data_IF_345209680626
#
_entry.id   IF_345209680626
#
_cell.length_a   1.000
_cell.length_b   1.000
_cell.length_c   1.000
_cell.angle_alpha   90.00
_cell.angle_beta   90.00
_cell.angle_gamma   90.00
#
_symmetry.space_group_name_H-M   'P 1'
#
loop_
_entity.id
_entity.type
_entity.pdbx_description
1 polymer ?
#
# COMPACT_ATOMS: atom_id res chain seq x y z
N UNK A 1 -17.01 -9.11 -14.04
CA UNK A 1 -16.39 -9.88 -13.29
C UNK A 1 -15.86 -8.96 -11.92
N UNK A 2 -16.20 -9.35 -11.10
CA UNK A 2 -15.58 -8.54 -10.11
C UNK A 2 -14.20 -8.73 -9.79
N UNK A 3 -13.62 -7.54 -9.91
CA UNK A 3 -11.86 -7.38 -9.86
C UNK A 3 -11.45 -7.17 -8.34
N UNK A 4 -10.65 -7.68 -7.58
CA UNK A 4 -10.47 -7.72 -6.48
C UNK A 4 -9.09 -6.70 -6.23
N UNK A 5 -8.58 -5.75 -5.98
CA UNK A 5 -7.74 -5.80 -5.21
C UNK A 5 -7.28 -5.32 -3.67
N UNK A 6 -6.00 -5.73 -3.42
CA UNK A 6 -5.91 -5.89 -1.80
C UNK A 6 -4.63 -4.43 -1.92
N UNK A 7 -4.78 -4.44 -0.50
CA UNK A 7 -3.59 -3.24 -0.32
C UNK A 7 -2.99 -2.90 1.57
N UNK A 8 -1.96 -2.76 1.45
CA UNK A 8 -1.42 -2.33 2.72
C UNK A 8 -1.55 -0.41 2.84
N UNK A 9 -1.63 0.37 3.91
CA UNK A 9 -1.34 1.56 4.16
C UNK A 9 -0.88 1.80 4.83
N UNK A 10 0.15 2.74 5.04
CA UNK A 10 1.23 3.15 5.92
C UNK A 10 1.55 4.93 5.75
N UNK A 11 2.12 5.57 6.68
CA UNK A 11 2.55 6.75 6.27
C UNK A 11 3.14 6.77 4.83
N UNK A 12 3.44 7.74 4.37
CA UNK A 12 4.37 8.37 2.90
C UNK A 12 5.62 7.95 3.39
N UNK A 13 6.23 8.36 4.85
CA UNK A 13 7.42 8.76 4.81
C UNK A 13 7.75 6.80 5.17
N UNK A 14 7.35 6.33 5.97
CA UNK A 14 7.57 4.94 6.29
C UNK A 14 7.30 3.93 4.74
N UNK A 15 6.48 4.29 4.18
CA UNK A 15 6.15 3.34 2.76
C UNK A 15 7.70 3.98 1.41
N UNK A 16 7.75 4.93 1.60
CA UNK A 16 9.48 5.29 0.73
C UNK A 16 10.56 4.95 1.76
N UNK A 17 10.63 5.19 2.94
CA UNK A 17 12.10 5.10 3.59
C UNK A 17 12.28 3.54 4.00
N UNK A 18 11.20 2.62 3.96
CA UNK A 18 11.73 1.44 4.18
C UNK A 18 12.39 0.56 3.71
N UNK A 19 13.28 0.36 3.75
CA UNK A 19 14.16 -0.53 2.96
C UNK A 19 13.90 -2.21 2.30
N UNK A 20 13.48 -2.53 3.77
CA UNK A 20 12.44 -4.18 3.24
C UNK A 20 11.38 -3.96 2.53
N UNK A 21 10.96 -3.18 2.23
CA UNK A 21 9.80 -2.97 1.69
C UNK A 21 10.44 -2.46 -0.38
N UNK A 22 11.59 -1.32 0.09
CA UNK A 22 11.91 -1.09 -1.40
C UNK A 22 12.70 -2.19 -2.13
N UNK A 23 13.27 -3.38 -1.25
CA UNK A 23 13.78 -4.35 -1.90
C UNK A 23 13.15 -5.65 -2.36
N UNK A 24 11.75 -5.81 -2.16
CA UNK A 24 10.77 -6.83 -1.88
C UNK A 24 10.45 -5.93 -3.50
N UNK A 25 9.92 -4.68 -3.23
CA UNK A 25 9.18 -4.25 -4.22
C UNK A 25 9.98 -4.05 -5.59
N UNK A 26 11.45 -3.61 -5.57
CA UNK A 26 12.45 -3.45 -6.71
C UNK A 26 12.96 -5.05 -7.04
N UNK A 27 12.80 -6.20 -6.37
CA UNK A 27 13.29 -7.20 -6.75
C UNK A 27 11.86 -7.98 -7.44
N UNK A 28 10.46 -7.65 -6.86
CA UNK A 28 9.89 -8.13 -7.91
C UNK A 28 9.09 -7.81 -8.82
N UNK A 29 9.74 -6.29 -9.10
CA UNK A 29 9.59 -5.57 -10.27
C UNK A 29 10.88 -6.15 -11.67
N UNK A 30 11.60 -6.62 -11.14
CA UNK A 30 13.06 -6.54 -11.97
C UNK A 30 12.43 -8.47 -12.20
N UNK A 31 11.92 -9.31 -11.37
CA UNK A 31 11.40 -10.81 -11.95
C UNK A 31 10.11 -10.62 -12.99
N UNK A 32 9.51 -9.08 -12.83
CA UNK A 32 8.11 -9.04 -14.01
C UNK A 32 8.85 -8.50 -14.90
N UNK A 33 9.86 -7.54 -15.10
CA UNK A 33 10.20 -7.31 -16.14
C UNK A 33 11.32 -8.62 -17.24
N UNK A 34 11.92 -9.33 -16.65
CA UNK A 34 12.71 -10.67 -16.46
C UNK A 34 11.73 -11.60 -17.54
N UNK A 35 10.64 -11.71 -16.90
CA UNK A 35 9.67 -12.32 -17.81
C UNK A 35 8.70 -12.03 -18.74
N UNK A 36 9.10 -10.71 -19.29
CA UNK A 36 8.10 -10.06 -19.79
C UNK A 36 6.62 -10.12 -19.32
N UNK A 37 6.09 -9.52 -17.76
CA UNK A 37 4.71 -9.80 -17.32
C UNK A 37 4.63 -8.43 -17.04
N UNK A 38 2.73 -8.58 -17.65
CA UNK A 38 2.53 -7.01 -16.80
C UNK A 38 2.12 -7.25 -15.33
N UNK A 39 2.59 -6.10 -14.89
CA UNK A 39 2.75 -5.73 -13.72
C UNK A 39 1.13 -5.80 -12.77
N UNK A 40 1.51 -6.15 -11.73
CA UNK A 40 0.02 -6.34 -10.98
C UNK A 40 -0.25 -5.49 -9.25
N UNK A 41 0.69 -4.66 -9.64
CA UNK A 41 1.00 -4.36 -8.15
C UNK A 41 1.77 -2.47 -8.45
N UNK A 42 1.08 -1.75 -7.56
CA UNK A 42 1.67 -0.14 -7.51
C UNK A 42 1.67 0.48 -6.20
N UNK A 43 2.66 1.54 -6.38
CA UNK A 43 2.47 2.33 -4.96
C UNK A 43 1.80 3.38 -5.27
N UNK A 44 0.69 3.89 -4.35
CA UNK A 44 -0.54 4.84 -4.21
C UNK A 44 0.50 5.66 -3.63
N UNK A 45 0.69 6.98 -3.64
CA UNK A 45 0.68 8.52 -2.90
C UNK A 45 -0.72 9.49 -3.05
N UNK A 46 -0.54 9.61 -1.64
CA UNK A 46 -1.88 10.23 -1.22
C UNK A 46 -3.41 9.11 -1.90
N UNK A 47 -3.59 8.04 -1.78
CA UNK A 47 -4.56 7.24 -2.16
C UNK A 47 -6.00 7.64 -2.01
N UNK A 48 -6.90 8.30 -3.06
CA UNK A 48 -7.87 9.16 -3.24
C UNK A 48 -9.26 7.97 -2.37
N UNK A 49 -9.46 6.69 -2.40
CA UNK A 49 -10.00 6.07 -1.97
C UNK A 49 -10.17 6.21 -0.11
N UNK A 50 -8.77 6.68 0.09
CA UNK A 50 -8.69 7.20 1.95
C UNK A 50 -9.26 8.37 2.13
N UNK A 51 -9.59 9.14 0.93
CA UNK A 51 -10.76 10.44 1.14
C UNK A 51 -12.47 9.95 1.16
N UNK A 52 -12.41 8.71 1.04
CA UNK A 52 -13.86 8.54 1.11
C UNK A 52 -14.43 8.55 2.39
N UNK A 53 -15.69 9.20 2.63
CA UNK A 53 -16.32 9.16 4.17
C UNK A 53 -16.28 8.40 5.05
N UNK A 54 -16.84 7.22 4.10
CA UNK A 54 -16.83 5.89 5.01
C UNK A 54 -15.37 4.88 5.55
N UNK A 55 -14.56 5.52 4.73
CA UNK A 55 -12.77 5.20 4.81
C UNK A 55 -12.20 6.00 5.57
N UNK A 56 -13.07 7.11 6.28
CA UNK A 56 -12.32 8.15 6.80
C UNK A 56 -12.47 7.42 8.56
N UNK A 57 -13.92 7.50 8.05
CA UNK A 57 -15.04 6.88 9.58
C UNK A 57 -14.24 5.77 10.13
N UNK A 58 -14.17 4.66 8.83
CA UNK A 58 -13.47 3.34 9.85
C UNK A 58 -11.72 3.80 10.28
N UNK A 59 -11.25 4.48 9.55
CA UNK A 59 -9.86 5.12 9.81
C UNK A 59 -10.02 5.58 11.33
N UNK A 60 -11.00 6.67 11.46
CA UNK A 60 -10.67 7.04 13.19
C UNK A 60 -10.68 6.07 14.23
N UNK A 61 -11.20 4.94 14.24
CA UNK A 61 -11.55 4.23 15.15
C UNK A 61 -10.05 2.96 15.57
N UNK A 62 -9.06 3.40 14.38
CA UNK A 62 -8.07 2.73 14.28
C UNK A 62 -6.82 2.88 15.59
N UNK A 63 -5.81 1.89 15.51
CA UNK A 63 -4.62 2.21 16.83
C UNK A 63 -3.90 3.04 15.95
N UNK A 64 -3.98 2.97 14.23
CA UNK A 64 -2.70 3.51 13.28
C UNK A 64 -3.42 5.31 13.53
N UNK A 65 -4.40 5.55 12.95
CA UNK A 65 -5.22 7.08 13.39
C UNK A 65 -4.54 7.29 14.30
N UNK A 66 -5.03 6.97 15.29
CA UNK A 66 -4.86 7.73 17.33
C UNK A 66 -2.87 7.79 17.33
N UNK A 67 -2.18 7.24 16.65
CA UNK A 67 -0.79 7.01 16.41
C UNK A 67 -0.43 8.31 15.91
N UNK A 68 -0.93 8.70 15.19
CA UNK A 68 -0.54 9.63 14.05
C UNK A 68 -1.47 10.72 14.16
N UNK A 69 -2.12 11.06 14.65
CA UNK A 69 -3.00 11.70 14.94
C UNK A 69 -3.00 12.92 13.93
N UNK A 70 -2.16 13.98 14.97
CA UNK A 70 -1.48 15.35 14.45
C UNK A 70 -1.21 15.37 12.94
N UNK A 71 -0.27 14.52 12.70
CA UNK A 71 0.26 14.33 11.64
C UNK A 71 -0.87 14.02 10.48
N UNK A 72 -1.77 13.56 10.61
CA UNK A 72 -2.59 13.34 9.73
C UNK A 72 -3.61 14.70 9.59
N UNK A 73 -3.54 15.27 10.63
CA UNK A 73 -4.64 16.63 10.52
C UNK A 73 -3.88 17.55 9.94
N UNK A 74 -2.22 17.55 10.30
CA UNK A 74 -1.90 18.88 9.96
C UNK A 74 -0.98 18.53 7.95
N UNK A 75 -1.18 17.34 7.97
CA UNK A 75 -0.66 17.32 6.59
C UNK A 75 -1.93 17.01 5.38
N UNK A 76 -3.46 17.11 5.98
CA UNK A 76 -4.74 16.78 4.62
C UNK A 76 -4.58 16.00 4.82
N UNK A 77 -4.84 14.95 5.73
CA UNK A 77 -5.53 13.91 5.84
C UNK A 77 -4.83 12.16 4.84
N UNK A 78 -5.64 12.61 3.44
CA UNK A 78 -5.00 12.11 2.30
C UNK A 78 -3.62 12.07 2.11
N UNK A 79 -2.93 13.27 2.09
CA UNK A 79 -1.10 13.42 1.81
C UNK A 79 -0.27 12.12 3.29
N UNK A 80 -1.15 12.37 4.04
CA UNK A 80 -0.13 11.34 5.00
C UNK A 80 0.20 10.04 4.23
N UNK A 81 -1.28 9.35 3.96
CA UNK A 81 -1.15 7.82 3.50
C UNK A 81 -0.19 7.85 2.26
N UNK A 82 0.30 6.57 2.27
CA UNK A 82 0.44 5.81 1.25
C UNK A 82 -0.03 4.49 0.81
N UNK A 83 -0.15 3.96 -0.03
CA UNK A 83 -0.68 2.30 0.08
C UNK A 83 0.44 1.62 -1.51
N UNK A 84 0.38 0.24 -1.08
CA UNK A 84 1.15 -0.72 -1.97
C UNK A 84 -0.42 -1.24 -2.22
N UNK A 85 -1.04 -1.17 -3.08
CA UNK A 85 -1.89 -2.46 -4.27
C UNK A 85 -1.00 -3.36 -4.72
N UNK A 86 -2.19 -4.26 -4.77
CA UNK A 86 -2.00 -5.74 -5.90
C UNK A 86 -3.51 -6.35 -6.02
N UNK A 87 -3.54 -7.31 -7.19
CA UNK A 87 -4.69 -8.16 -7.59
C UNK A 87 -4.07 -9.64 -6.93
N UNK A 88 -2.68 -9.68 -6.50
CA UNK A 88 -2.30 -10.86 -5.95
C UNK A 88 -2.28 -10.63 -4.49
N UNK A 89 -3.37 -11.55 -4.13
CA UNK A 89 -3.90 -11.75 -2.60
C UNK A 89 -2.67 -12.23 -1.56
N UNK A 90 -1.79 -13.52 -2.03
CA UNK A 90 -0.68 -14.17 -1.53
C UNK A 90 0.40 -12.90 -1.00
N UNK A 91 0.56 -12.15 -2.20
CA UNK A 91 1.56 -10.95 -1.84
C UNK A 91 1.49 -9.95 -0.64
N UNK A 92 0.45 -9.63 -1.14
CA UNK A 92 -0.10 -8.70 -0.04
C UNK A 92 -0.38 -9.38 1.64
N UNK A 93 -0.93 -10.79 1.70
CA UNK A 93 -0.42 -11.11 2.94
C UNK A 93 0.94 -11.18 3.85
N UNK A 94 1.64 -11.86 2.56
CA UNK A 94 2.82 -12.08 2.71
C UNK A 94 3.78 -10.94 3.13
N UNK A 95 4.03 -9.59 2.42
CA UNK A 95 4.28 -8.24 2.56
C UNK A 95 3.90 -7.39 4.40
N UNK A 96 2.13 -7.96 4.43
CA UNK A 96 1.94 -7.59 5.78
C UNK A 96 2.97 -8.08 6.89
N UNK A 97 2.80 -9.75 6.88
CA UNK A 97 3.93 -10.49 7.94
C UNK A 97 5.02 -10.49 8.01
N UNK A 98 5.87 -9.40 6.64
CA UNK A 98 7.33 -9.33 7.08
C UNK A 98 7.61 -7.53 7.38
N UNK A 99 6.49 -6.60 7.10
CA UNK A 99 6.73 -5.21 7.92
C UNK A 99 6.19 -4.96 8.85
N UNK A 100 5.14 -5.47 9.56
CA UNK A 100 4.45 -5.14 11.03
C UNK A 100 3.25 -6.09 11.42
N UNK A 101 2.61 -5.07 12.35
CA UNK A 101 1.33 -5.75 12.55
C UNK A 101 0.49 -4.23 11.41
N UNK A 102 -0.81 -4.42 10.59
CA UNK A 102 -1.83 -4.14 10.05
C UNK A 102 -2.69 -3.91 10.41
N UNK A 103 -3.84 -3.52 10.93
CA UNK A 103 -5.23 -3.40 11.29
C UNK A 103 -5.86 -3.64 10.12
N UNK A 104 -7.00 -4.44 10.48
CA UNK A 104 -7.89 -4.99 9.14
C UNK A 104 -9.04 -4.14 8.63
N UNK A 105 -9.08 -3.21 7.66
CA UNK A 105 -10.26 -1.93 8.11
C UNK A 105 -12.18 -2.83 7.13
N UNK A 106 -11.57 -3.90 7.01
CA UNK A 106 -12.83 -4.73 6.58
C UNK A 106 -13.47 -5.25 7.94
N UNK A 107 -13.05 -5.65 8.95
CA UNK A 107 -13.31 -6.41 10.75
C UNK A 107 -13.19 -5.02 11.19
N UNK A 108 -12.73 -3.94 11.11
CA UNK A 108 -13.04 -2.50 12.08
C UNK A 108 -14.72 -2.62 12.33
N UNK A 109 -15.42 -2.82 13.47
CA UNK A 109 -16.66 -2.59 13.49
C UNK A 109 -17.62 -3.94 13.77
N UNK A 110 -16.64 -4.91 13.64
CA UNK A 110 -17.62 -6.25 13.55
C UNK A 110 -17.00 -6.46 15.22
N UNK A 111 -15.62 -6.10 15.83
CA UNK A 111 -15.81 -6.89 16.90
C UNK A 111 -15.89 -5.59 18.22
N UNK A 112 -17.06 -4.99 18.62
CA UNK A 112 -17.71 -4.75 19.76
C UNK A 112 -16.88 -5.09 20.91
N UNK A 113 -15.35 -5.36 20.76
CA UNK A 113 -14.79 -5.32 22.35
C UNK A 113 -13.35 -4.35 22.33
N UNK A 114 -13.53 -3.25 22.48
CA UNK A 114 -13.10 -2.13 22.69
C UNK A 114 -12.67 -3.24 24.17
N UNK A 115 -11.34 -3.81 23.83
CA UNK A 115 -10.04 -4.35 24.39
C UNK A 115 -8.50 -3.29 24.35
N UNK A 116 -8.58 -2.86 25.23
CA UNK A 116 -7.58 -1.44 25.43
C UNK A 116 -6.22 -2.42 25.43
N UNK A 117 -5.97 -2.98 24.16
CA UNK A 117 -4.04 -3.38 23.96
C UNK A 117 -3.39 -2.55 23.68
N UNK A 118 -2.63 -1.41 23.74
CA UNK A 118 -1.93 -0.36 23.39
C UNK A 118 -0.72 -1.12 22.40
N UNK A 119 -1.16 -1.96 21.54
CA UNK A 119 -0.41 -1.82 20.22
C UNK A 119 -0.14 -1.30 19.09
N UNK A 120 1.14 -1.14 18.80
CA UNK A 120 1.47 -0.40 17.40
C UNK A 120 1.17 -0.82 16.36
N UNK A 121 0.40 0.11 15.89
CA UNK A 121 0.03 -0.51 14.23
C UNK A 121 0.92 0.46 13.20
N UNK A 122 1.84 -0.65 12.48
CA UNK A 122 2.10 -0.25 11.18
C UNK A 122 2.10 0.32 10.18
N UNK A 123 0.39 0.27 10.04
CA UNK A 123 -0.43 0.52 9.20
C UNK A 123 -1.92 -0.23 9.13
N UNK A 124 -2.47 0.21 7.96
CA UNK A 124 -3.79 -0.15 7.73
C UNK A 124 -3.49 -1.59 6.17
N UNK A 125 -4.66 -2.38 6.58
CA UNK A 125 -5.08 -3.56 5.74
C UNK A 125 -6.78 -3.64 5.01
N UNK A 126 -6.39 -4.14 3.83
CA UNK A 126 -7.63 -3.79 3.05
C UNK A 126 -7.89 -4.65 1.88
N UNK A 127 -9.00 -4.12 1.62
CA UNK A 127 -9.68 -4.87 0.23
C UNK A 127 -9.97 -3.96 -0.17
N UNK A 128 -10.39 -3.70 -2.21
CA UNK A 128 -11.36 -2.71 -2.61
C UNK A 128 -11.53 -3.75 -4.21
N UNK A 129 -12.95 -3.71 -3.93
CA UNK A 129 -13.77 -5.26 -4.25
C UNK A 129 -14.12 -3.71 -6.07
N UNK A 130 -14.38 -3.92 -6.96
CA UNK A 130 -14.16 -3.49 -7.91
C UNK A 130 -15.77 -3.86 -8.60
N UNK A 131 -17.11 -3.71 -8.84
CA UNK A 131 -18.01 -4.32 -9.49
C UNK A 131 -18.40 -3.33 -10.59
N UNK A 132 -18.69 -4.50 -12.05
CA UNK A 132 -19.01 -4.12 -13.36
C UNK A 132 -20.01 -3.10 -13.57
N UNK A 133 -20.90 -2.84 -12.26
CA UNK A 133 -21.92 -1.45 -12.19
C UNK A 133 -21.40 -0.28 -12.32
N UNK A 134 -20.01 0.28 -11.91
CA UNK A 134 -19.63 1.49 -11.68
C UNK A 134 -18.68 1.54 -12.62
N UNK A 135 -19.49 2.04 -14.19
CA UNK A 135 -19.08 2.29 -15.76
C UNK A 135 -17.84 3.07 -15.94
N UNK A 136 -16.95 3.82 -14.93
CA UNK A 136 -16.09 5.00 -14.69
C UNK A 136 -14.91 4.71 -14.06
N UNK A 137 -14.80 3.68 -13.88
CA UNK A 137 -13.83 3.66 -12.94
C UNK A 137 -13.01 1.80 -13.01
N UNK A 138 -12.47 1.55 -13.88
CA UNK A 138 -11.80 0.16 -13.92
C UNK A 138 -10.76 -0.31 -13.05
N UNK A 139 -9.83 0.54 -12.70
CA UNK A 139 -9.04 0.64 -11.43
C UNK A 139 -8.82 1.61 -10.42
N UNK A 140 -7.98 0.85 -9.38
CA UNK A 140 -7.79 1.71 -8.73
C UNK A 140 -6.82 2.72 -8.93
N UNK A 141 -6.01 2.46 -9.93
CA UNK A 141 -4.73 3.10 -11.09
C UNK A 141 -5.66 4.69 -11.87
N UNK A 142 -6.73 4.25 -11.97
CA UNK A 142 -7.80 5.58 -13.31
C UNK A 142 -8.07 6.42 -12.01
N UNK A 143 -8.15 6.42 -11.19
CA UNK A 143 -8.48 8.05 -10.33
C UNK A 143 -7.74 8.40 -9.53
N UNK A 144 -6.28 7.27 -9.18
CA UNK A 144 -5.19 7.85 -8.09
C UNK A 144 -4.13 8.53 -9.69
N UNK A 145 -4.11 9.47 -9.29
CA UNK A 145 -2.72 10.52 -10.98
C UNK A 145 -1.41 10.08 -10.05
N UNK A 146 -1.70 9.94 -8.90
CA UNK A 146 0.20 9.78 -8.10
C UNK A 146 0.36 8.36 -8.00
N UNK A 147 0.80 7.98 -8.85
CA UNK A 147 1.13 6.64 -8.48
C UNK A 147 2.73 6.24 -9.04
N UNK A 148 3.37 4.98 -8.05
CA UNK A 148 4.75 4.75 -8.64
C UNK A 148 4.44 3.48 -9.51
N UNK A 149 4.90 4.05 -10.44
CA UNK A 149 5.43 2.12 -11.57
C UNK A 149 6.32 1.54 -11.04
N UNK A 150 6.40 0.42 -10.83
CA UNK A 150 7.34 -0.35 -10.45
C UNK A 150 8.12 -0.10 -10.47
N UNK A 151 8.32 0.06 -12.31
CA UNK A 151 9.90 0.08 -12.88
C UNK A 151 10.54 0.96 -12.78
N UNK A 152 9.51 2.42 -12.27
CA UNK A 152 10.63 3.53 -11.66
C UNK A 152 11.27 3.17 -10.74
N UNK A 153 11.19 2.27 -9.83
CA UNK A 153 11.69 1.73 -8.50
C UNK A 153 12.71 0.69 -9.31
N UNK A 154 12.78 0.17 -10.05
CA UNK A 154 13.38 -1.15 -10.77
C UNK A 154 14.63 0.17 -11.66
N UNK A 155 14.47 1.32 -12.21
CA UNK A 155 15.18 2.62 -13.44
C UNK A 155 15.89 2.78 -11.41
N UNK A 156 15.57 3.10 -11.07
CA UNK A 156 15.96 4.41 -10.03
C UNK A 156 17.54 3.78 -9.45
N UNK A 157 17.49 2.40 -9.24
CA UNK A 157 18.69 1.41 -9.20
C UNK A 157 19.07 0.34 -9.66
N UNK A 158 18.89 0.80 -11.22
CA UNK A 158 19.72 -0.17 -12.21
C UNK A 158 21.21 0.10 -12.32
N UNK A 159 21.46 1.78 -11.84
CA UNK A 159 22.82 1.55 -12.26
C UNK A 159 23.65 1.55 -10.63
N UNK A 160 23.40 1.52 -9.94
CA UNK A 160 23.84 0.80 -8.41
C UNK A 160 23.71 -0.67 -8.27
N UNK A 161 23.13 -1.23 -9.11
CA UNK A 161 22.96 -2.88 -9.25
C UNK A 161 23.95 -3.47 -10.51
N UNK A 162 23.94 -2.70 -11.90
CA UNK A 162 24.91 -2.74 -12.90
C UNK A 162 26.52 -2.35 -12.37
N UNK A 163 26.90 -1.40 -11.51
CA UNK A 163 27.95 -1.18 -10.33
C UNK A 163 28.02 -2.25 -9.73
N UNK A 164 27.30 -3.01 -8.70
CA UNK A 164 27.53 -3.88 -7.77
C UNK A 164 27.72 -5.17 -8.77
N UNK A 165 27.36 -5.18 -9.97
CA UNK A 165 27.67 -6.90 -10.64
C UNK A 165 28.99 -6.23 -11.65
N UNK A 166 29.09 -5.03 -12.10
CA UNK A 166 30.69 -4.76 -12.40
C UNK A 166 31.91 -5.03 -11.42
N UNK A 167 31.30 -4.74 -10.28
CA UNK A 167 32.49 -4.74 -9.18
C UNK A 167 33.12 -5.68 -8.63
N UNK A 168 32.22 -6.95 -8.62
CA UNK A 168 31.92 -8.35 -8.25
C UNK A 168 32.58 -9.38 -9.30
N UNK A 169 33.28 -9.11 -10.81
CA UNK A 169 33.97 -9.85 -11.66
C UNK A 169 35.83 -9.07 -11.52
#
# INVERSE_FOLDING_TARGET
MSTKYYYICMSQIDMLQNQVLEEIVRERANYYLSKNRKFDFWILLAPEFMNKKIMKEKISFTNFYKQHENEILDSSNSKFYSSLITSDKDFIKWIKLRLGYFEDINEIGKNKKTDSISYISDGLYGEIILNDRDSEKESPLDYNKNFLHPEIISNKFKKSIEVYYLTKK
#
